data_IF_474363262170
#
_entry.id   IF_474363262170
#
_cell.length_a   1.000
_cell.length_b   1.000
_cell.length_c   1.000
_cell.angle_alpha   90.00
_cell.angle_beta   90.00
_cell.angle_gamma   90.00
#
_symmetry.space_group_name_H-M   'P 1'
#
loop_
_entity.id
_entity.type
_entity.pdbx_description
1 polymer ?
#
# COMPACT_ATOMS: atom_id res chain seq x y z
N UNK A 1 -26.01 -15.95 -4.58
CA UNK A 1 -25.90 -17.26 -5.02
C UNK A 1 -25.62 -17.36 -6.23
N UNK A 2 -24.58 -17.22 -6.83
CA UNK A 2 -23.93 -17.42 -8.54
C UNK A 2 -24.46 -18.59 -9.42
N UNK A 3 -25.49 -19.44 -8.73
CA UNK A 3 -25.97 -20.89 -9.24
C UNK A 3 -25.77 -20.88 -10.68
N UNK A 4 -25.64 -19.97 -11.62
CA UNK A 4 -26.07 -19.40 -13.21
C UNK A 4 -24.61 -20.06 -13.82
N UNK A 5 -23.48 -19.26 -13.05
CA UNK A 5 -22.30 -18.97 -13.36
C UNK A 5 -21.47 -20.73 -14.15
N UNK A 6 -20.61 -20.92 -15.09
CA UNK A 6 -19.96 -22.04 -15.77
C UNK A 6 -18.99 -22.33 -14.44
N UNK A 7 -18.17 -23.80 -14.06
CA UNK A 7 -18.01 -24.67 -13.13
C UNK A 7 -16.20 -23.89 -12.62
N UNK A 8 -15.45 -23.35 -13.66
CA UNK A 8 -13.96 -22.51 -13.68
C UNK A 8 -14.20 -21.07 -12.99
N UNK A 9 -15.55 -20.75 -13.01
CA UNK A 9 -15.38 -19.39 -12.45
C UNK A 9 -16.61 -19.23 -11.14
N UNK A 10 -16.80 -20.26 -10.75
CA UNK A 10 -17.84 -20.24 -9.25
C UNK A 10 -16.91 -20.29 -8.25
N UNK A 11 -15.68 -20.64 -8.15
CA UNK A 11 -15.08 -20.64 -7.13
C UNK A 11 -14.44 -19.13 -6.98
N UNK A 12 -13.86 -18.35 -7.92
CA UNK A 12 -13.36 -17.62 -7.72
C UNK A 12 -14.64 -15.95 -7.42
N UNK A 13 -15.51 -16.51 -8.58
CA UNK A 13 -16.60 -15.63 -7.95
C UNK A 13 -17.33 -15.75 -6.50
N UNK A 14 -17.70 -16.62 -6.38
CA UNK A 14 -17.74 -16.91 -4.76
C UNK A 14 -17.30 -16.31 -3.77
N UNK A 15 -15.64 -16.23 -3.91
CA UNK A 15 -14.81 -15.98 -2.98
C UNK A 15 -14.85 -14.40 -3.10
N UNK A 16 -14.41 -13.49 -4.23
CA UNK A 16 -15.16 -12.29 -4.24
C UNK A 16 -16.77 -11.65 -4.12
N UNK A 17 -17.54 -12.56 -4.30
CA UNK A 17 -18.52 -12.56 -3.69
C UNK A 17 -18.61 -12.03 -2.13
N UNK A 18 -17.65 -13.55 -1.38
CA UNK A 18 -18.04 -13.44 0.12
C UNK A 18 -17.21 -11.98 0.60
N UNK A 19 -15.99 -11.82 -0.01
CA UNK A 19 -15.55 -10.85 0.60
C UNK A 19 -15.80 -9.55 0.22
N UNK A 20 -16.79 -9.31 -0.83
CA UNK A 20 -17.49 -8.04 -0.79
C UNK A 20 -18.31 -7.89 0.12
N UNK A 21 -18.64 -8.93 0.52
CA UNK A 21 -20.44 -8.90 1.61
C UNK A 21 -19.42 -8.38 3.15
N UNK A 22 -18.53 -9.09 3.29
CA UNK A 22 -17.77 -9.44 4.74
C UNK A 22 -16.91 -7.67 4.75
N UNK A 23 -16.77 -7.28 3.57
CA UNK A 23 -16.33 -5.46 3.71
C UNK A 23 -17.50 -4.85 3.66
N UNK A 24 -18.56 -4.63 3.26
CA UNK A 24 -19.50 -4.20 3.33
C UNK A 24 -20.45 -4.18 5.58
N UNK A 25 -20.56 -5.36 5.82
CA UNK A 25 -20.78 -5.73 7.02
C UNK A 25 -20.01 -5.22 7.84
N UNK A 26 -18.89 -5.54 7.48
CA UNK A 26 -17.65 -4.10 8.56
C UNK A 26 -17.53 -2.69 7.96
N UNK A 27 -18.09 -2.57 7.51
CA UNK A 27 -17.76 -0.80 7.27
C UNK A 27 -16.58 -0.86 7.01
N UNK A 28 -15.64 -1.23 5.98
CA UNK A 28 -14.31 -1.14 5.97
C UNK A 28 -14.36 -0.30 4.98
N UNK A 29 -14.88 0.22 3.78
CA UNK A 29 -14.79 1.08 3.22
C UNK A 29 -14.99 2.55 4.55
N UNK A 30 -15.17 2.84 5.31
CA UNK A 30 -15.14 3.81 6.72
C UNK A 30 -13.60 3.80 7.24
N UNK A 31 -13.07 2.50 7.16
CA UNK A 31 -12.22 2.59 7.67
C UNK A 31 -10.84 2.79 6.60
N UNK A 32 -11.25 2.27 5.71
CA UNK A 32 -10.48 3.01 4.27
C UNK A 32 -10.24 4.58 4.03
N UNK A 33 -11.21 4.90 4.34
CA UNK A 33 -11.03 6.46 4.21
C UNK A 33 -10.75 7.00 5.51
N UNK A 34 -10.72 6.49 6.72
CA UNK A 34 -9.31 7.18 8.00
C UNK A 34 -8.63 6.72 7.62
N UNK A 35 -8.16 5.63 6.92
CA UNK A 35 -6.56 4.90 6.76
C UNK A 35 -5.98 6.72 5.58
N UNK A 36 -6.63 6.90 4.33
CA UNK A 36 -6.69 8.53 3.48
C UNK A 36 -6.18 8.99 3.78
N UNK A 37 -7.50 9.41 5.07
CA UNK A 37 -7.76 10.87 5.74
C UNK A 37 -5.92 10.72 6.80
N UNK A 38 -5.24 9.96 7.24
CA UNK A 38 -3.84 9.69 8.02
C UNK A 38 -3.02 9.99 7.02
N UNK A 39 -3.16 9.01 5.51
CA UNK A 39 -2.36 8.97 4.80
C UNK A 39 -2.02 10.52 4.36
N UNK A 40 -2.94 11.30 3.78
CA UNK A 40 -2.84 12.55 3.25
C UNK A 40 -1.86 13.45 4.44
N UNK A 41 -2.10 13.25 5.43
CA UNK A 41 -1.07 13.98 6.52
C UNK A 41 0.47 13.48 6.76
N UNK A 42 0.40 12.65 6.32
CA UNK A 42 1.88 11.57 6.24
C UNK A 42 2.26 12.25 4.67
N UNK A 43 1.90 12.00 3.64
CA UNK A 43 2.30 12.30 2.30
C UNK A 43 3.44 13.65 2.57
N UNK A 44 3.01 14.81 2.66
CA UNK A 44 3.93 15.73 2.49
C UNK A 44 4.72 15.52 3.66
N UNK A 45 5.01 15.60 4.25
CA UNK A 45 6.11 15.25 5.45
C UNK A 45 7.17 14.95 5.50
N UNK A 46 6.65 12.95 4.73
CA UNK A 46 7.34 12.41 3.99
C UNK A 46 7.94 12.38 2.89
N UNK A 47 7.51 13.27 2.01
CA UNK A 47 8.15 13.58 0.58
C UNK A 47 9.38 14.76 1.50
N UNK A 48 9.04 15.85 2.04
CA UNK A 48 10.10 16.69 2.67
C UNK A 48 11.44 15.89 3.02
N UNK A 49 10.84 14.65 4.12
CA UNK A 49 11.99 14.19 4.69
C UNK A 49 13.07 13.18 3.00
N UNK A 50 12.30 12.40 2.45
CA UNK A 50 12.98 11.96 1.22
C UNK A 50 14.19 12.79 0.45
N UNK A 51 13.29 14.48 0.19
CA UNK A 51 14.09 14.67 -0.39
C UNK A 51 14.96 15.32 0.46
N UNK A 52 14.90 15.77 1.49
CA UNK A 52 16.28 16.29 2.38
C UNK A 52 17.13 15.02 2.60
N UNK A 53 16.77 13.86 2.90
CA UNK A 53 17.51 13.03 3.04
C UNK A 53 18.50 12.60 1.59
N UNK A 54 17.98 13.08 0.29
CA UNK A 54 18.04 12.99 -1.01
C UNK A 54 19.17 13.92 -1.05
N UNK A 55 19.15 15.18 -0.57
CA UNK A 55 20.10 16.66 -0.83
C UNK A 55 21.28 15.99 -0.03
N UNK A 56 21.51 14.89 0.86
CA UNK A 56 22.74 14.38 1.71
C UNK A 56 23.67 14.15 0.53
N UNK A 57 22.97 13.04 -0.56
CA UNK A 57 24.31 12.23 -1.22
C UNK A 57 24.01 12.94 -3.08
N UNK A 58 23.34 13.85 -3.18
CA UNK A 58 23.07 14.18 -4.68
C UNK A 58 22.33 15.27 -4.86
N UNK A 59 22.60 16.06 -5.85
CA UNK A 59 21.87 17.14 -6.60
C UNK A 59 20.63 16.73 -6.46
N UNK A 60 19.49 17.91 -5.43
CA UNK A 60 18.05 18.11 -6.21
C UNK A 60 17.90 18.13 -7.22
N UNK A 61 17.93 18.17 -8.08
CA UNK A 61 17.61 18.35 -9.63
C UNK A 61 17.46 16.94 -10.07
N UNK A 62 18.14 15.77 -9.79
CA UNK A 62 17.89 14.59 -10.08
C UNK A 62 16.39 14.35 -9.37
N UNK A 63 16.13 14.49 -8.06
CA UNK A 63 14.76 13.84 -7.84
C UNK A 63 13.58 14.51 -8.87
N UNK A 64 13.85 15.37 -9.23
CA UNK A 64 13.16 15.86 -10.21
C UNK A 64 12.91 14.80 -11.55
N UNK A 65 13.75 14.31 -12.22
CA UNK A 65 14.01 13.31 -13.05
C UNK A 65 12.95 11.82 -12.51
N UNK A 66 13.34 11.58 -11.50
CA UNK A 66 12.51 10.64 -10.63
C UNK A 66 11.12 10.52 -10.48
N UNK A 67 10.65 11.95 -10.44
CA UNK A 67 9.09 12.58 -10.21
C UNK A 67 8.35 12.05 -12.04
N UNK A 68 8.99 12.01 -12.66
CA UNK A 68 8.57 11.82 -14.03
C UNK A 68 8.10 10.31 -14.47
N UNK A 69 8.68 9.27 -13.55
CA UNK A 69 8.37 7.83 -13.52
C UNK A 69 7.14 7.29 -12.75
N UNK A 70 6.98 8.17 -11.49
CA UNK A 70 5.88 8.10 -11.08
C UNK A 70 4.54 8.80 -11.46
N UNK A 71 4.85 9.58 -12.62
CA UNK A 71 3.33 9.82 -13.20
C UNK A 71 2.73 8.58 -14.26
N UNK A 72 2.99 7.55 -13.98
CA UNK A 72 2.72 6.00 -15.11
C UNK A 72 1.75 5.63 -14.40
N UNK A 73 2.28 5.46 -12.50
CA UNK A 73 1.00 4.89 -11.70
C UNK A 73 0.32 5.91 -10.65
N UNK A 74 0.54 7.16 -10.88
CA UNK A 74 0.16 8.00 -10.34
C UNK A 74 -1.45 8.93 -11.06
N UNK A 75 -2.48 9.30 -10.81
CA UNK A 75 -3.52 9.46 -11.58
C UNK A 75 -2.68 11.53 -11.91
N UNK A 76 -2.76 12.57 -13.37
CA UNK A 76 -2.25 13.34 -12.92
C UNK A 76 -2.65 14.71 -12.34
N UNK A 77 -3.23 15.14 -11.58
CA UNK A 77 -3.60 15.53 -10.57
C UNK A 77 -3.03 15.12 -9.28
N UNK A 78 -3.35 13.91 -8.80
CA UNK A 78 -2.20 13.61 -7.44
C UNK A 78 -0.77 13.58 -7.72
N UNK A 79 -0.42 13.41 -8.86
CA UNK A 79 0.87 13.64 -9.51
C UNK A 79 1.37 15.02 -9.45
N UNK A 80 0.80 15.99 -9.34
CA UNK A 80 0.74 17.40 -9.76
C UNK A 80 1.01 18.01 -8.65
N UNK A 81 0.45 17.97 -7.65
CA UNK A 81 0.51 18.19 -5.94
C UNK A 81 1.33 17.40 -5.34
N UNK A 82 1.75 15.78 -5.41
CA UNK A 82 3.58 15.39 -5.02
C UNK A 82 4.50 16.10 -5.62
N UNK A 83 4.48 16.26 -7.32
CA UNK A 83 5.81 16.94 -7.90
C UNK A 83 5.55 18.55 -7.37
N UNK A 84 4.71 19.31 -6.81
CA UNK A 84 4.86 20.94 -6.76
C UNK A 84 5.44 21.24 -4.90
N UNK A 85 5.30 19.73 -4.97
CA UNK A 85 5.43 19.82 -2.88
C UNK A 85 6.99 19.03 -2.72
N UNK A 86 7.39 18.57 -4.03
CA UNK A 86 8.89 17.49 -4.31
C UNK A 86 10.10 18.89 -4.48
N UNK A 87 9.40 20.24 -5.88
CA UNK A 87 10.12 21.27 -6.46
C UNK A 87 10.34 22.14 -5.39
N UNK A 88 9.17 22.70 -4.34
CA UNK A 88 9.13 23.14 -3.44
C UNK A 88 10.36 22.76 -2.57
N UNK A 89 10.19 21.49 -1.80
CA UNK A 89 11.53 21.10 -1.06
C UNK A 89 12.56 21.66 -1.96
N UNK A 90 12.90 20.75 -2.92
CA UNK A 90 14.38 21.02 -3.87
C UNK A 90 14.92 22.02 -4.15
N UNK A 91 13.81 23.58 -4.25
CA UNK A 91 14.72 24.51 -4.55
C UNK A 91 14.53 25.40 -3.08
N UNK A 92 13.93 25.37 -1.82
CA UNK A 92 13.64 25.99 -0.81
C UNK A 92 15.64 25.38 0.04
N UNK A 93 15.92 26.50 0.09
CA UNK A 93 17.52 26.74 0.60
C UNK A 93 18.07 25.93 1.08
N UNK A 94 18.82 25.13 1.67
CA UNK A 94 19.46 24.21 2.44
C UNK A 94 19.56 24.30 3.95
N UNK A 95 19.18 25.82 4.35
CA UNK A 95 19.75 26.69 5.42
C UNK A 95 17.84 26.41 6.60
N UNK A 96 17.34 25.15 5.89
CA UNK A 96 16.46 24.71 7.16
C UNK A 96 16.02 23.57 7.84
N UNK A 97 17.53 22.70 7.75
CA UNK A 97 17.98 21.64 7.71
C UNK A 97 17.78 21.33 9.28
N UNK A 98 17.77 22.45 10.35
CA UNK A 98 17.66 22.26 11.95
C UNK A 98 15.94 22.33 11.85
N UNK A 99 15.39 22.79 13.09
CA UNK A 99 14.11 22.43 14.30
C UNK A 99 12.84 22.10 13.27
N UNK A 100 12.83 22.70 12.44
CA UNK A 100 11.48 22.57 11.09
C UNK A 100 11.42 21.21 10.75
N UNK A 101 12.95 20.70 10.38
CA UNK A 101 13.05 19.31 9.37
C UNK A 101 12.45 18.22 10.50
N UNK A 102 12.93 17.95 11.74
CA UNK A 102 12.63 17.63 12.66
C UNK A 102 11.30 17.20 13.55
N UNK A 103 10.46 18.66 13.23
CA UNK A 103 9.04 18.39 13.46
C UNK A 103 8.19 17.95 12.41
N UNK A 104 9.09 18.30 10.95
CA UNK A 104 7.82 17.61 10.58
C UNK A 104 8.20 15.92 10.26
N UNK A 105 9.36 15.40 10.40
CA UNK A 105 9.62 14.26 10.57
C UNK A 105 8.49 13.40 11.65
N UNK A 106 8.56 13.91 12.95
CA UNK A 106 7.91 13.99 13.95
C UNK A 106 6.19 13.74 13.26
N UNK A 107 5.83 14.59 12.42
CA UNK A 107 4.76 14.64 12.21
C UNK A 107 4.12 13.72 11.17
N UNK A 108 5.46 13.36 10.42
CA UNK A 108 5.27 12.19 9.36
C UNK A 108 5.13 11.24 10.00
N UNK A 109 5.99 10.92 11.09
CA UNK A 109 6.01 9.40 11.59
C UNK A 109 4.92 9.34 12.65
N UNK A 110 4.34 9.91 13.14
CA UNK A 110 2.79 10.18 13.90
C UNK A 110 1.74 9.88 13.45
N UNK A 111 1.73 10.97 11.41
CA UNK A 111 0.63 10.32 11.10
C UNK A 111 0.81 8.98 9.56
N UNK A 112 2.27 8.80 9.75
CA UNK A 112 1.91 7.11 9.52
C UNK A 112 1.53 6.04 10.16
N UNK A 113 2.14 6.30 11.43
CA UNK A 113 1.65 5.54 12.21
C UNK A 113 0.56 5.19 12.73
N UNK A 114 -0.19 6.43 12.94
CA UNK A 114 -2.07 6.62 12.61
C UNK A 114 -2.46 5.90 11.42
N UNK A 115 -2.25 6.21 10.47
CA UNK A 115 -2.58 5.19 9.15
C UNK A 115 -2.24 3.87 9.06
N UNK A 116 -0.87 3.36 9.57
CA UNK A 116 -0.73 2.18 9.69
C UNK A 116 -1.46 1.54 10.69
N UNK A 117 -1.95 2.36 12.12
CA UNK A 117 -2.86 1.64 12.87
C UNK A 117 -4.04 1.67 12.64
N UNK A 118 -5.20 2.07 11.53
CA UNK A 118 -6.25 2.40 10.92
C UNK A 118 -6.21 1.28 10.01
N UNK A 119 -5.10 0.71 9.03
CA UNK A 119 -4.87 -0.39 7.99
C UNK A 119 -4.95 -1.73 9.20
N UNK A 120 -4.18 -1.67 10.33
CA UNK A 120 -4.36 -3.03 11.13
C UNK A 120 -5.46 -3.28 11.46
N UNK A 121 -6.50 -1.80 11.57
CA UNK A 121 -7.50 -2.17 12.38
C UNK A 121 -8.28 -2.75 11.31
N UNK A 122 -7.99 -1.86 10.25
CA UNK A 122 -9.26 -2.18 8.88
C UNK A 122 -8.97 -4.23 9.23
N UNK A 123 -7.90 -4.38 8.82
CA UNK A 123 -7.45 -5.84 8.59
C UNK A 123 -8.10 -6.48 9.73
N UNK A 124 -7.98 -6.31 10.83
CA UNK A 124 -8.36 -7.08 12.12
C UNK A 124 -10.38 -7.36 11.73
N UNK A 125 -10.59 -6.42 11.42
CA UNK A 125 -12.08 -6.34 11.15
C UNK A 125 -12.49 -7.18 9.83
N UNK A 126 -11.45 -7.29 8.89
CA UNK A 126 -11.76 -8.03 7.80
C UNK A 126 -11.48 -9.35 8.08
N UNK A 127 -10.91 -9.93 9.12
CA UNK A 127 -10.67 -11.32 9.56
C UNK A 127 -11.73 -12.07 10.89
N UNK A 128 -12.42 -10.58 11.34
CA UNK A 128 -13.50 -10.62 12.57
C UNK A 128 -12.56 -10.88 13.71
N UNK A 129 -11.30 -10.64 13.88
CA UNK A 129 -10.50 -10.47 14.94
C UNK A 129 -10.83 -9.47 15.73
N UNK A 130 -10.60 -8.90 17.42
CA UNK A 130 -10.65 -8.29 18.14
C UNK A 130 -9.35 -7.36 17.98
N UNK A 131 -9.46 -5.80 17.86
CA UNK A 131 -7.75 -5.29 17.94
C UNK A 131 -7.29 -5.08 19.41
N UNK A 132 -5.96 -5.24 19.44
CA UNK A 132 -4.78 -5.25 20.36
C UNK A 132 -5.45 -4.20 21.54
N UNK A 133 -5.24 -4.79 23.25
CA UNK A 133 -5.58 -3.50 24.28
C UNK A 133 -4.38 -2.89 24.43
N UNK A 134 -4.39 -1.72 24.42
CA UNK A 134 -3.43 -0.45 25.31
C UNK A 134 -2.32 -0.20 24.51
N UNK A 135 -1.26 -0.79 25.34
CA UNK A 135 0.15 -0.17 24.44
C UNK A 135 0.47 -1.56 23.60
N UNK A 136 -0.24 -2.77 23.57
CA UNK A 136 0.40 -3.31 22.62
C UNK A 136 -0.33 -3.39 21.38
N UNK A 137 -1.02 -2.48 20.75
CA UNK A 137 -1.66 -1.96 19.77
C UNK A 137 -0.76 -0.82 19.22
N UNK A 138 -0.22 -0.22 20.15
CA UNK A 138 0.46 1.16 19.47
C UNK A 138 2.20 0.75 19.15
N UNK A 139 2.56 -0.20 19.90
CA UNK A 139 3.28 -0.71 19.37
C UNK A 139 3.72 -1.71 18.31
N UNK A 140 2.84 -2.57 17.58
CA UNK A 140 2.73 -3.16 16.47
C UNK A 140 2.64 -2.27 15.59
N UNK A 141 1.48 -1.53 15.89
CA UNK A 141 1.49 0.03 14.83
C UNK A 141 2.80 0.89 13.94
N UNK A 142 3.65 0.75 15.39
CA UNK A 142 4.89 1.59 15.33
C UNK A 142 5.87 0.70 14.58
N UNK A 143 6.22 -0.57 14.90
CA UNK A 143 6.85 -1.28 14.51
C UNK A 143 6.84 -1.70 12.87
N UNK A 144 5.29 -2.05 12.29
CA UNK A 144 5.08 -2.12 10.98
C UNK A 144 5.13 -0.91 10.69
N UNK A 145 4.79 0.31 10.79
CA UNK A 145 5.43 1.76 10.68
C UNK A 145 6.54 1.80 10.04
N UNK A 146 7.69 1.65 11.01
CA UNK A 146 9.31 1.50 10.56
C UNK A 146 9.00 0.34 10.01
N UNK A 147 9.09 -0.58 9.46
CA UNK A 147 9.19 -1.72 8.77
C UNK A 147 8.96 -1.33 7.16
N UNK A 148 7.83 -0.76 7.30
CA UNK A 148 7.26 -0.24 5.95
C UNK A 148 7.95 0.89 5.15
N UNK A 149 8.27 2.11 6.57
CA UNK A 149 9.05 3.43 6.23
C UNK A 149 10.73 2.39 5.85
N UNK A 150 11.48 1.76 6.51
CA UNK A 150 12.38 0.71 6.24
C UNK A 150 12.71 0.35 4.58
N UNK A 151 11.20 -0.62 4.48
CA UNK A 151 11.24 -1.02 3.29
C UNK A 151 10.99 0.06 2.00
N UNK A 152 10.39 1.28 2.22
CA UNK A 152 10.33 2.25 1.08
C UNK A 152 11.52 2.71 0.93
N UNK A 153 12.24 3.04 1.83
CA UNK A 153 13.88 3.48 2.15
C UNK A 153 15.02 2.26 1.32
N UNK A 154 14.73 1.40 1.45
CA UNK A 154 15.30 0.61 0.69
C UNK A 154 15.39 0.46 -0.66
N UNK A 155 14.04 0.62 -0.97
CA UNK A 155 13.43 1.04 -2.58
C UNK A 155 13.94 2.34 -3.48
N UNK A 156 14.17 3.33 -2.02
CA UNK A 156 15.03 4.38 -2.99
C UNK A 156 15.76 4.21 -2.82
N UNK A 157 16.75 3.40 -1.84
CA UNK A 157 18.22 3.73 -1.98
C UNK A 157 18.78 2.26 -3.16
N UNK A 158 18.10 1.86 -3.32
CA UNK A 158 17.97 0.89 -4.58
C UNK A 158 18.15 1.21 -5.81
N UNK A 159 16.86 2.56 -6.33
CA UNK A 159 16.83 3.15 -7.29
C UNK A 159 18.55 4.03 -7.27
N UNK A 160 18.75 4.67 -6.20
CA UNK A 160 19.89 5.16 -6.46
C UNK A 160 20.84 4.11 -6.74
N UNK A 161 21.57 3.05 -6.22
CA UNK A 161 22.32 2.12 -6.23
C UNK A 161 22.70 1.42 -7.34
N UNK A 162 21.45 0.91 -7.55
CA UNK A 162 21.50 0.13 -9.37
C UNK A 162 22.22 0.78 -10.64
N UNK A 163 21.80 2.05 -10.80
CA UNK A 163 22.01 2.93 -12.12
C UNK A 163 23.82 3.04 -11.19
N UNK A 164 24.15 3.06 -10.32
CA UNK A 164 25.57 3.75 -10.04
C UNK A 164 26.56 2.69 -10.15
N UNK A 165 26.19 0.99 -9.92
CA UNK A 165 26.75 -0.18 -9.79
C UNK A 165 26.87 -0.30 -11.41
N UNK A 166 25.82 0.10 -12.58
CA UNK A 166 25.76 -0.62 -13.69
C UNK A 166 26.75 0.61 -14.53
N UNK A 167 26.69 1.58 -13.68
CA UNK A 167 28.42 2.28 -14.38
C UNK A 167 29.75 1.70 -14.51
N UNK A 168 29.79 0.95 -13.77
CA UNK A 168 30.88 0.30 -13.52
C UNK A 168 31.20 -1.13 -14.33
N UNK A 169 29.83 -1.28 -15.69
CA UNK A 169 29.57 -2.44 -16.14
C UNK A 169 29.60 -1.37 -17.38
N UNK A 170 30.73 -1.69 -18.38
CA UNK A 170 30.06 -0.92 -19.26
C UNK A 170 29.85 -2.24 -20.85
N UNK A 171 28.35 -2.07 -20.82
CA UNK A 171 27.12 -2.91 -20.82
C UNK A 171 26.70 -2.69 -22.77
N UNK A 172 27.81 -1.68 -23.15
CA UNK A 172 27.71 -1.32 -24.36
C UNK A 172 26.13 -0.91 -25.20
N UNK A 173 25.90 -1.14 -26.15
CA UNK A 173 23.90 -1.08 -26.62
C UNK A 173 23.31 -1.25 -25.79
N UNK A 174 23.41 -2.32 -24.94
CA UNK A 174 22.59 -2.98 -24.23
C UNK A 174 22.26 -2.55 -22.59
N UNK A 175 22.80 -1.50 -22.68
CA UNK A 175 22.70 -0.35 -21.63
C UNK A 175 21.58 0.09 -20.66
N UNK A 176 21.31 1.43 -21.58
CA UNK A 176 19.34 1.65 -21.89
C UNK A 176 18.73 0.78 -21.08
N UNK A 177 18.40 -0.52 -21.93
CA UNK A 177 17.26 -1.51 -21.52
C UNK A 177 17.65 -2.29 -20.46
N UNK A 178 19.38 -2.38 -20.15
CA UNK A 178 19.53 -3.42 -18.70
C UNK A 178 19.04 -2.09 -17.55
N UNK A 179 19.57 -1.10 -17.38
CA UNK A 179 19.41 0.13 -16.95
C UNK A 179 17.66 -0.10 -16.50
N UNK A 180 16.74 0.20 -17.37
CA UNK A 180 15.26 0.49 -17.49
C UNK A 180 14.72 -1.18 -16.13
N UNK A 181 15.26 -2.06 -16.76
CA UNK A 181 14.82 -3.61 -16.37
C UNK A 181 15.19 -3.99 -15.05
N UNK A 182 16.44 -3.13 -14.75
CA UNK A 182 16.73 -3.80 -13.28
C UNK A 182 16.30 -2.54 -12.42
N UNK A 183 15.69 -1.67 -12.63
CA UNK A 183 15.26 -0.56 -12.27
C UNK A 183 13.72 -0.43 -11.64
N UNK A 184 12.64 -1.20 -13.03
CA UNK A 184 11.54 -1.39 -13.41
C UNK A 184 10.87 -2.15 -12.34
N UNK A 185 11.61 -3.40 -11.56
CA UNK A 185 11.03 -4.14 -10.69
C UNK A 185 10.74 -3.69 -9.41
N UNK A 186 11.55 -2.51 -8.68
CA UNK A 186 12.31 -2.15 -6.81
C UNK A 186 11.16 -1.83 -6.71
N UNK A 187 10.43 -0.83 -7.19
CA UNK A 187 9.03 -0.15 -6.59
C UNK A 187 7.83 -1.43 -6.37
N UNK A 188 7.52 -1.89 -7.41
CA UNK A 188 6.33 -3.14 -7.58
C UNK A 188 6.86 -3.95 -6.35
N UNK A 189 8.44 -4.45 -6.29
CA UNK A 189 8.50 -5.56 -5.60
C UNK A 189 8.60 -5.17 -4.24
N UNK A 190 8.93 -3.93 -3.91
CA UNK A 190 8.69 -2.74 -2.18
C UNK A 190 7.12 -3.02 -2.20
N UNK A 191 6.49 -2.43 -2.80
CA UNK A 191 5.09 -2.58 -2.43
C UNK A 191 4.25 -4.27 -2.16
N UNK A 192 4.68 -5.13 -3.12
CA UNK A 192 4.36 -6.39 -2.72
C UNK A 192 4.85 -6.58 -1.08
N UNK A 193 6.55 -6.27 -0.93
CA UNK A 193 6.82 -6.80 0.37
C UNK A 193 5.85 -6.03 1.66
N UNK A 194 5.57 -4.96 1.07
CA UNK A 194 5.49 -4.03 2.26
C UNK A 194 3.72 -4.65 2.49
N UNK A 195 2.96 -4.66 1.34
CA UNK A 195 1.23 -5.10 1.87
C UNK A 195 1.45 -6.43 2.47
N UNK A 196 2.81 -7.74 1.83
CA UNK A 196 3.02 -8.87 2.55
C UNK A 196 2.97 -8.80 4.10
N UNK A 197 3.74 -7.96 4.45
CA UNK A 197 4.84 -7.35 5.57
C UNK A 197 3.41 -7.13 6.85
N UNK A 198 2.45 -6.00 6.52
CA UNK A 198 1.25 -5.76 6.95
C UNK A 198 0.19 -6.58 7.01
N UNK A 199 -0.17 -8.18 6.35
CA UNK A 199 -0.88 -9.08 5.98
C UNK A 199 -0.51 -9.97 6.96
N UNK A 200 0.90 -10.23 7.16
CA UNK A 200 1.40 -11.74 8.17
C UNK A 200 1.43 -11.10 9.14
N UNK A 201 2.00 -9.34 9.77
CA UNK A 201 2.35 -9.28 11.19
C UNK A 201 1.45 -8.25 11.69
N UNK A 202 0.29 -7.52 10.83
CA UNK A 202 -1.15 -6.93 11.13
C UNK A 202 -2.01 -7.62 11.97
N UNK A 203 -2.58 -8.66 11.70
CA UNK A 203 -3.91 -9.62 12.32
C UNK A 203 -3.62 -9.40 13.22
N UNK A 204 -4.65 -9.28 14.54
CA UNK A 204 -4.31 -9.75 16.08
C UNK A 204 -4.77 -11.41 15.49
N UNK A 205 -4.08 -12.36 15.48
CA UNK A 205 -4.50 -14.15 15.25
C UNK A 205 -3.47 -14.72 15.99
N UNK A 206 -3.76 -15.86 16.36
CA UNK A 206 -2.91 -16.44 17.41
C UNK A 206 -2.66 -18.06 16.83
N UNK A 207 -3.29 -18.32 15.04
CA UNK A 207 -3.00 -19.24 14.85
C UNK A 207 -2.55 -18.61 13.14
N UNK A 208 -2.13 -20.10 12.50
CA UNK A 208 -1.17 -20.01 11.05
C UNK A 208 -1.53 -18.26 10.19
N UNK A 209 -0.34 -17.51 10.53
CA UNK A 209 -0.70 -16.27 9.68
C UNK A 209 -0.44 -16.73 8.08
N UNK A 210 -1.05 -15.78 7.38
CA UNK A 210 -1.09 -16.05 5.94
C UNK A 210 0.45 -16.05 5.61
N UNK A 211 1.20 -16.49 4.32
CA UNK A 211 2.37 -16.03 3.65
C UNK A 211 2.42 -14.80 3.29
N UNK A 212 3.96 -14.20 3.49
CA UNK A 212 4.44 -13.09 2.82
C UNK A 212 4.31 -12.90 1.30
N UNK A 213 3.76 -13.81 0.82
CA UNK A 213 3.30 -13.59 -0.95
C UNK A 213 1.86 -14.61 -0.63
N UNK A 214 0.88 -13.90 -0.53
CA UNK A 214 -0.32 -14.05 -0.86
C UNK A 214 -1.28 -14.06 -1.79
N UNK A 215 -2.41 -14.95 -1.98
CA UNK A 215 -3.16 -14.70 -2.81
C UNK A 215 -4.12 -13.62 -2.79
N UNK A 216 -4.41 -12.36 -1.68
CA UNK A 216 -5.31 -11.46 -1.43
C UNK A 216 -4.39 -10.16 -1.28
N UNK A 217 -2.87 -10.70 -1.76
CA UNK A 217 -2.07 -8.95 -1.67
C UNK A 217 -1.95 -9.08 -3.20
N UNK A 218 -2.03 -10.52 -4.53
CA UNK A 218 -1.78 -9.92 -5.67
C UNK A 218 -3.15 -9.70 -6.40
N UNK A 219 -4.62 -10.20 -5.66
CA UNK A 219 -5.73 -9.22 -5.66
C UNK A 219 -5.63 -7.98 -5.38
N UNK A 220 -5.05 -7.28 -3.83
CA UNK A 220 -4.67 -6.06 -3.72
C UNK A 220 -4.05 -5.60 -4.67
N UNK A 221 -2.92 -5.78 -5.22
CA UNK A 221 -2.17 -5.39 -6.33
C UNK A 221 -2.98 -5.32 -7.49
N UNK A 222 -3.97 -5.44 -8.37
CA UNK A 222 -4.50 -5.97 -9.01
C UNK A 222 -5.60 -5.10 -9.08
N UNK A 223 -6.14 -4.90 -8.08
CA UNK A 223 -6.81 -3.87 -7.77
C UNK A 223 -6.64 -2.52 -7.60
N UNK A 224 -5.48 -2.14 -6.89
CA UNK A 224 -4.92 -0.94 -7.00
C UNK A 224 -4.17 -0.37 -8.26
N UNK A 225 -3.83 -1.37 -9.20
CA UNK A 225 -3.46 -1.12 -10.46
C UNK A 225 -4.48 -0.37 -11.48
N UNK A 226 -5.48 -1.51 -11.05
CA UNK A 226 -7.29 -1.37 -12.16
C UNK A 226 -7.67 0.00 -11.36
N UNK A 227 -7.89 0.70 -10.60
CA UNK A 227 -7.93 1.55 -9.32
C UNK A 227 -7.45 3.05 -9.84
N UNK A 228 -6.09 2.42 -9.86
CA UNK A 228 -5.14 4.29 -10.49
C UNK A 228 -5.77 4.26 -11.95
N UNK A 229 -5.45 3.44 -13.07
CA UNK A 229 -5.98 3.34 -14.09
C UNK A 229 -7.30 4.22 -14.57
N UNK A 230 -8.11 3.10 -14.11
CA UNK A 230 -9.53 4.03 -13.77
C UNK A 230 -10.08 5.04 -13.45
N UNK A 231 -9.25 5.50 -12.62
CA UNK A 231 -9.21 6.90 -11.80
C UNK A 231 -8.47 8.21 -12.63
N UNK A 232 -7.13 7.76 -13.00
CA UNK A 232 -6.81 8.03 -14.27
C UNK A 232 -7.69 8.84 -15.41
N UNK A 233 -8.76 7.93 -15.90
CA UNK A 233 -9.74 8.08 -16.91
C UNK A 233 -10.59 9.03 -16.46
N UNK A 234 -11.12 8.40 -15.50
CA UNK A 234 -12.44 9.54 -14.59
C UNK A 234 -11.76 11.29 -14.33
N UNK A 235 -10.50 11.24 -13.85
CA UNK A 235 -10.30 12.27 -14.16
C UNK A 235 -9.72 13.58 -15.51
N UNK A 236 -9.44 12.89 -16.13
CA UNK A 236 -9.19 13.23 -17.93
C UNK A 236 -10.52 13.92 -17.82
N UNK A 237 -11.95 13.24 -17.79
CA UNK A 237 -12.95 13.82 -17.91
C UNK A 237 -13.35 14.84 -17.52
N UNK A 238 -12.68 14.69 -15.81
CA UNK A 238 -13.42 15.96 -14.56
C UNK A 238 -11.94 17.02 -14.80
N UNK A 239 -11.47 17.18 -16.14
CA UNK A 239 -10.43 18.83 -16.28
C UNK A 239 -11.74 19.51 -16.46
N UNK A 240 -12.42 19.70 -16.70
CA UNK A 240 -13.83 21.12 -16.76
C UNK A 240 -14.05 21.15 -15.26
N UNK A 241 -14.18 20.61 -14.38
CA UNK A 241 -14.44 20.59 -12.79
C UNK A 241 -12.99 21.03 -11.83
N UNK A 242 -12.21 21.07 -12.72
CA UNK A 242 -10.64 21.71 -12.11
C UNK A 242 -10.46 23.36 -12.42
N UNK A 243 -11.27 23.85 -13.38
CA UNK A 243 -11.46 25.24 -13.58
C UNK A 243 -12.48 26.01 -12.93
N UNK A 244 -13.13 25.33 -11.95
CA UNK A 244 -13.98 26.19 -10.87
C UNK A 244 -13.48 25.96 -9.44
N UNK A 245 -12.60 24.65 -9.26
CA UNK A 245 -12.46 24.49 -8.01
C UNK A 245 -10.81 24.39 -7.82
N UNK A 246 -9.87 24.74 -8.60
CA UNK A 246 -8.31 24.61 -8.85
C UNK A 246 -7.70 23.52 -7.69
N UNK A 247 -6.93 23.94 -6.86
CA UNK A 247 -6.06 23.36 -6.14
C UNK A 247 -6.92 22.64 -4.82
N UNK A 248 -8.00 23.15 -4.62
CA UNK A 248 -8.97 22.13 -3.78
C UNK A 248 -9.40 20.71 -4.69
N UNK A 249 -9.79 20.72 -5.87
CA UNK A 249 -9.96 19.49 -7.00
C UNK A 249 -9.31 18.53 -6.76
N UNK A 250 -7.72 18.97 -6.50
CA UNK A 250 -6.45 18.08 -6.74
C UNK A 250 -6.51 17.70 -5.32
N UNK A 251 -6.52 17.98 -4.25
CA UNK A 251 -6.42 18.19 -2.93
C UNK A 251 -7.68 16.76 -2.64
N UNK A 252 -8.62 16.65 -3.20
CA UNK A 252 -9.72 15.63 -3.16
C UNK A 252 -9.56 14.30 -4.14
N UNK A 253 -8.86 14.59 -4.97
CA UNK A 253 -8.52 13.79 -6.21
C UNK A 253 -7.02 13.04 -5.64
N UNK A 254 -6.68 13.38 -5.04
CA UNK A 254 -5.14 12.86 -3.87
C UNK A 254 -6.40 12.01 -2.77
N UNK A 255 -7.03 12.17 -2.04
CA UNK A 255 -7.51 11.24 -0.85
C UNK A 255 -8.66 10.48 -1.61
N UNK A 256 -8.86 10.70 -2.78
CA UNK A 256 -10.12 9.90 -3.51
C UNK A 256 -8.78 8.59 -3.75
N UNK A 257 -8.03 8.73 -4.54
CA UNK A 257 -7.07 8.10 -4.59
C UNK A 257 -6.43 7.01 -3.53
N UNK A 258 -5.67 7.88 -2.41
CA UNK A 258 -5.80 7.06 -1.35
C UNK A 258 -6.56 6.50 -0.54
N UNK A 259 -7.57 6.65 -0.13
CA UNK A 259 -8.77 6.01 -0.71
C UNK A 259 -9.25 4.84 -1.03
N UNK A 260 -9.09 5.02 -2.39
CA UNK A 260 -9.08 3.48 -3.21
C UNK A 260 -7.77 2.57 -3.38
N UNK A 261 -6.73 3.09 -2.92
CA UNK A 261 -5.55 2.32 -2.02
C UNK A 261 -5.71 1.48 -1.31
N UNK A 262 -5.92 2.24 -0.10
CA UNK A 262 -6.30 1.57 1.11
C UNK A 262 -7.46 0.32 1.14
N UNK A 263 -8.67 0.79 0.31
CA UNK A 263 -9.40 -0.38 0.03
C UNK A 263 -9.30 -1.27 -0.97
N UNK A 264 -8.41 -0.85 -1.67
CA UNK A 264 -8.17 -2.17 -2.46
C UNK A 264 -6.78 -2.79 -1.38
N UNK A 265 -6.09 -2.21 -1.07
CA UNK A 265 -5.49 -3.63 0.46
C UNK A 265 -6.27 -3.85 1.04
N UNK A 266 -7.49 -3.44 1.60
CA UNK A 266 -8.21 -4.34 2.61
C UNK A 266 -9.55 -5.14 1.84
N UNK A 267 -8.98 -4.66 0.98
CA UNK A 267 -9.54 -5.99 0.02
C UNK A 267 -9.16 -7.08 -0.31
N UNK A 268 -7.81 -7.41 -0.45
CA UNK A 268 -7.36 -7.91 -0.85
C UNK A 268 -6.81 -8.91 0.79
N UNK A 269 -7.26 -8.49 2.03
CA UNK A 269 -7.24 -8.83 3.08
C UNK A 269 -8.57 -9.42 3.80
N UNK A 270 -9.34 -9.04 3.22
CA UNK A 270 -10.85 -9.62 3.10
C UNK A 270 -10.81 -11.26 2.40
N UNK A 271 -10.22 -10.88 0.96
CA UNK A 271 -10.45 -12.09 0.25
C UNK A 271 -9.18 -13.07 1.21
N UNK A 272 -7.83 -12.62 1.30
CA UNK A 272 -7.44 -13.72 2.41
C UNK A 272 -7.99 -14.44 3.64
N UNK A 273 -8.60 -13.59 4.43
CA UNK A 273 -9.82 -13.91 5.46
C UNK A 273 -10.79 -15.44 4.99
N UNK A 274 -11.35 -14.55 3.96
CA UNK A 274 -12.28 -15.81 2.99
C UNK A 274 -11.59 -16.82 3.05
N UNK A 275 -10.62 -17.41 2.20
CA UNK A 275 -9.50 -18.07 1.42
C UNK A 275 -9.13 -18.68 2.85
N UNK A 276 -9.31 -17.94 4.06
CA UNK A 276 -8.26 -19.01 5.34
C UNK A 276 -9.88 -19.52 6.08
N UNK A 277 -11.03 -18.80 5.96
CA UNK A 277 -11.62 -19.64 7.05
C UNK A 277 -12.37 -20.71 6.16
N UNK A 278 -12.28 -20.66 4.94
CA UNK A 278 -12.35 -22.07 3.94
C UNK A 278 -11.39 -23.36 4.27
N UNK A 279 -9.80 -22.95 4.53
CA UNK A 279 -9.18 -23.88 5.18
C UNK A 279 -9.40 -24.41 6.50
N UNK A 280 -9.84 -23.58 6.89
CA UNK A 280 -9.91 -24.22 8.70
C UNK A 280 -11.55 -24.72 8.56
N UNK A 281 -12.43 -24.84 7.78
CA UNK A 281 -13.61 -25.48 7.58
C UNK A 281 -13.60 -26.94 7.28
N UNK A 282 -12.72 -26.71 6.24
CA UNK A 282 -12.06 -28.10 4.90
C UNK A 282 -11.16 -29.16 6.32
N UNK A 283 -10.16 -28.08 7.04
CA UNK A 283 -9.58 -29.25 8.35
C UNK A 283 -10.62 -29.59 9.15
N UNK A 284 -11.54 -28.76 9.92
CA UNK A 284 -12.53 -29.60 10.63
C UNK A 284 -13.68 -30.64 10.06
N UNK A 285 -13.77 -30.90 9.08
CA UNK A 285 -14.64 -31.03 8.01
C UNK A 285 -13.62 -32.93 7.72
N UNK A 286 -12.71 -32.58 7.77
CA UNK A 286 -11.45 -33.77 7.15
C UNK A 286 -11.10 -34.55 8.49
N UNK A 287 -11.05 -34.08 10.15
CA UNK A 287 -10.99 -34.36 11.80
C UNK A 287 -12.10 -35.22 11.69
N UNK A 288 -12.98 -35.02 11.49
CA UNK A 288 -14.70 -35.23 12.23
C UNK A 288 -14.75 -36.84 11.73
N UNK A 289 -14.34 -37.60 10.91
CA UNK A 289 -14.32 -39.29 10.69
C UNK A 289 -13.47 -39.50 11.26
N UNK A 290 -12.20 -39.35 11.90
CA UNK A 290 -11.40 -40.10 12.95
C UNK A 290 -11.60 -40.18 14.08
N UNK A 291 -13.15 -39.59 14.71
CA UNK A 291 -13.36 -39.39 15.79
C UNK A 291 -14.58 -40.59 16.18
N UNK A 292 -15.03 -41.03 15.45
CA UNK A 292 -15.86 -41.89 15.39
C UNK A 292 -15.89 -43.52 14.84
N UNK A 293 -14.45 -43.34 14.93
CA UNK A 293 -14.17 -45.29 14.89
C UNK A 293 -13.44 -45.43 15.90
N UNK A 294 -13.34 -44.90 17.18
CA UNK A 294 -13.29 -45.89 18.64
C UNK A 294 -14.73 -46.39 19.15
N UNK A 295 -14.27 -48.05 19.17
CA UNK A 295 -14.95 -49.06 18.96
C UNK A 295 -14.79 -49.33 20.17
N UNK A 296 -16.26 -49.25 21.23
CA UNK A 296 -16.73 -49.39 22.72
C UNK A 296 -15.76 -50.75 23.37
N UNK A 297 -15.27 -50.12 24.29
CA UNK A 297 -14.39 -51.23 25.22
C UNK A 297 -15.30 -52.45 26.01
#
# INVERSE_FOLDING_TARGET
>A
MPAFLPKPLRKPVTIAYEAWTLMSDRHVGLIAAGIAFFAIFAVFPAIAAVVAIWALFSDPLVVADYMSELSDFLPGEAFTILNDQVMGVATAATNTLGWTTFLSLCIALWSARAGVSALVQGINAAFGLPNRGGLGHQLVALVLTLMLVATALTAVAAEIVVPLVLEFAPLGAFEPLLYQLARLPIAPIATVIGIGIVYRYGPNMDWPKPSLFSVGQLVAVLLWLAASKGFTLYLTNFANYNKVYGSIGAVIALLMWLYLSAYSVLMGAAVNAVLQEHRRKRAAEAEAPAAAVQPPQ
#
